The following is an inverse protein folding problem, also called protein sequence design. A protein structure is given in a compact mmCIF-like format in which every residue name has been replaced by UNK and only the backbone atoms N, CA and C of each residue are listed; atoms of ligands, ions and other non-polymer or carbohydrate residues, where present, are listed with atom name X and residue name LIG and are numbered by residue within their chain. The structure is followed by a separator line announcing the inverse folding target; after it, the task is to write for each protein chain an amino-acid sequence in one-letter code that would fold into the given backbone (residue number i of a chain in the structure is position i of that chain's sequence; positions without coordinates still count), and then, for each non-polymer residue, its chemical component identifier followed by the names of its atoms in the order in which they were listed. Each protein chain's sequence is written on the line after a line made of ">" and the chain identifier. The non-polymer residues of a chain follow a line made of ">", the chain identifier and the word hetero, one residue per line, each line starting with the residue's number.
data_IF_771881474086
#
_entry.id   IF_771881474086
#
_cell.length_a   1.000
_cell.length_b   1.000
_cell.length_c   1.000
_cell.angle_alpha   90.00
_cell.angle_beta   90.00
_cell.angle_gamma   90.00
#
_symmetry.space_group_name_H-M   'P 1'
#
loop_
_entity.id
_entity.type
_entity.pdbx_description
1 polymer ?
#
# COMPACT_ATOMS: atom_id res chain seq x y z
N UNK A 1 -4.87 -3.82 21.36
CA UNK A 1 -5.42 -3.47 19.82
C UNK A 1 -4.87 -3.64 18.94
N UNK A 2 -4.96 -4.76 17.99
CA UNK A 2 -4.65 -4.63 16.73
C UNK A 2 -4.24 -3.85 16.18
N UNK A 3 -3.24 -2.90 15.51
CA UNK A 3 -3.13 -1.93 14.41
C UNK A 3 -3.08 -2.44 13.17
N UNK A 4 -4.02 -2.70 11.88
CA UNK A 4 -3.81 -2.63 10.72
C UNK A 4 -2.49 -1.50 9.70
N UNK A 5 -2.38 -2.04 9.23
CA UNK A 5 -1.59 -0.84 8.29
C UNK A 5 -3.01 0.04 7.23
N UNK A 6 -2.52 0.57 6.53
CA UNK A 6 -3.36 1.41 5.60
C UNK A 6 -4.21 0.31 4.39
N UNK A 7 -3.96 -0.91 4.27
CA UNK A 7 -4.32 -1.83 3.41
C UNK A 7 -5.45 -2.66 4.13
N UNK A 8 -5.35 -2.91 5.58
CA UNK A 8 -6.65 -2.97 6.48
C UNK A 8 -5.78 -4.51 7.07
N UNK A 9 -4.22 -4.81 6.89
CA UNK A 9 -3.42 -6.22 7.29
C UNK A 9 -2.55 -5.78 8.31
N UNK A 10 -2.52 -6.81 9.02
CA UNK A 10 -1.21 -6.51 10.16
C UNK A 10 -0.01 -7.69 9.85
N UNK A 11 1.01 -7.41 9.96
CA UNK A 11 1.89 -8.07 9.54
C UNK A 11 2.51 -9.76 10.56
N UNK A 12 2.52 -11.01 10.11
CA UNK A 12 2.55 -11.98 11.09
C UNK A 12 3.47 -12.69 10.42
N UNK A 13 4.32 -12.71 11.67
CA UNK A 13 6.02 -13.47 11.29
C UNK A 13 5.50 -14.75 11.96
N UNK A 14 5.63 -16.19 11.20
CA UNK A 14 5.44 -17.77 11.93
C UNK A 14 7.29 -18.36 12.62
N UNK A 15 7.04 -18.13 13.20
CA UNK A 15 8.40 -18.98 13.91
C UNK A 15 8.50 -20.49 14.03
N UNK A 16 8.74 -21.23 13.83
CA UNK A 16 9.03 -22.75 14.71
C UNK A 16 8.97 -22.69 16.03
N UNK A 17 7.75 -23.38 16.15
CA UNK A 17 7.64 -23.79 17.93
C UNK A 17 9.17 -24.73 18.03
N UNK A 18 9.61 -25.03 18.12
CA UNK A 18 10.29 -26.41 18.47
C UNK A 18 11.98 -25.77 18.47
N UNK A 19 12.13 -25.44 17.33
CA UNK A 19 13.20 -24.66 17.05
C UNK A 19 13.70 -22.88 17.39
N UNK A 20 12.68 -22.43 17.03
CA UNK A 20 12.66 -20.77 17.16
C UNK A 20 12.64 -20.66 15.75
N UNK A 21 13.33 -21.24 14.88
CA UNK A 21 13.55 -20.49 13.35
C UNK A 21 12.18 -20.16 12.89
N UNK A 22 12.92 -18.84 12.78
CA UNK A 22 11.92 -17.87 11.98
C UNK A 22 11.64 -18.65 10.08
N UNK A 23 10.40 -19.19 10.09
CA UNK A 23 10.25 -19.65 8.89
C UNK A 23 9.78 -18.67 7.85
N UNK A 24 8.67 -17.70 7.48
CA UNK A 24 8.06 -16.82 6.74
C UNK A 24 8.16 -15.46 7.35
N UNK A 25 7.23 -14.31 7.17
CA UNK A 25 6.45 -13.57 6.97
C UNK A 25 5.26 -13.49 6.34
N UNK A 26 4.45 -12.72 6.57
CA UNK A 26 3.15 -12.78 5.82
C UNK A 26 2.25 -11.98 6.05
N UNK A 27 0.94 -12.03 5.82
CA UNK A 27 0.12 -10.60 6.58
C UNK A 27 -1.11 -11.42 6.34
N UNK A 28 -1.78 -10.63 7.29
CA UNK A 28 -3.38 -11.22 8.05
C UNK A 28 -4.02 -10.18 7.89
N UNK A 29 -5.19 -10.32 7.14
CA UNK A 29 -6.34 -9.49 7.45
C UNK A 29 -7.15 -9.98 8.52
N UNK A 30 -8.47 -8.92 9.24
CA UNK A 30 -9.13 -9.93 9.90
C UNK A 30 -9.64 -11.21 9.73
N UNK A 31 -9.92 -11.26 8.90
CA UNK A 31 -10.69 -13.02 8.58
C UNK A 31 -9.47 -13.84 8.64
N UNK A 32 -8.45 -13.70 8.23
CA UNK A 32 -7.27 -14.51 8.23
C UNK A 32 -7.01 -15.00 9.42
N UNK A 33 -6.81 -13.63 10.66
CA UNK A 33 -6.44 -14.09 11.95
C UNK A 33 -7.71 -15.03 12.28
N UNK A 34 -9.10 -14.39 12.31
CA UNK A 34 -10.25 -15.43 12.83
C UNK A 34 -9.59 -16.93 12.54
N UNK A 35 -9.83 -17.43 11.16
CA UNK A 35 -9.41 -19.05 10.65
C UNK A 35 -8.21 -18.80 11.52
N UNK A 36 -7.25 -18.29 11.74
CA UNK A 36 -5.96 -19.03 12.24
C UNK A 36 -6.45 -18.95 13.27
N UNK A 37 -6.89 -18.45 14.37
CA UNK A 37 -7.37 -18.47 15.58
C UNK A 37 -8.43 -19.30 16.19
N UNK A 38 -8.99 -19.85 15.08
CA UNK A 38 -10.34 -21.24 14.84
C UNK A 38 -9.73 -22.38 14.22
N UNK A 39 -9.04 -22.33 13.65
CA UNK A 39 -8.28 -23.29 12.78
C UNK A 39 -6.77 -24.15 13.80
N UNK A 40 -6.15 -25.19 13.04
CA UNK A 40 -5.33 -25.64 13.30
C UNK A 40 -3.85 -25.20 12.12
N UNK A 41 -4.44 -24.60 11.16
CA UNK A 41 -3.64 -24.22 10.05
C UNK A 41 -3.41 -22.61 10.40
N UNK A 42 -2.20 -21.69 9.62
CA UNK A 42 -2.14 -20.48 8.95
C UNK A 42 -2.70 -20.21 7.95
N UNK A 43 -3.57 -18.73 8.14
CA UNK A 43 -4.04 -18.35 6.86
C UNK A 43 -3.03 -16.77 6.52
N UNK A 44 -3.53 -16.74 5.63
CA UNK A 44 -2.79 -14.99 5.39
C UNK A 44 -3.59 -14.66 4.39
N UNK A 45 -3.32 -13.24 3.55
CA UNK A 45 -4.33 -12.49 2.92
C UNK A 45 -3.11 -12.02 2.39
N UNK A 46 -3.36 -12.65 0.79
CA UNK A 46 -2.10 -12.49 -0.24
C UNK A 46 -2.29 -11.09 -1.09
N UNK A 47 -1.60 -10.16 -0.25
CA UNK A 47 -1.45 -8.69 -1.37
C UNK A 47 -1.67 -8.57 -2.44
N UNK A 48 -1.22 -9.30 -3.30
CA UNK A 48 -1.09 -9.33 -4.73
C UNK A 48 -2.43 -9.98 -5.20
N UNK A 49 -3.22 -11.06 -4.96
CA UNK A 49 -4.08 -11.65 -5.42
C UNK A 49 -5.74 -10.81 -4.48
N UNK A 50 -5.28 -10.20 -3.31
CA UNK A 50 -6.19 -9.58 -2.81
C UNK A 50 -7.30 -10.97 -2.14
N UNK A 51 -7.05 -11.78 -1.66
CA UNK A 51 -7.80 -13.18 -1.38
C UNK A 51 -6.97 -13.87 -0.49
N UNK A 52 -7.59 -14.64 0.52
CA UNK A 52 -7.49 -15.51 1.60
C UNK A 52 -6.85 -16.76 1.05
N UNK A 53 -5.48 -17.09 1.62
CA UNK A 53 -4.62 -17.93 1.29
C UNK A 53 -4.29 -19.05 2.94
N UNK A 54 -4.93 -20.05 2.80
CA UNK A 54 -4.32 -21.49 3.62
C UNK A 54 -2.53 -21.79 3.36
N UNK A 55 -1.81 -21.43 4.10
CA UNK A 55 -0.59 -22.06 3.86
C UNK A 55 -0.68 -23.55 3.65
N UNK A 56 0.23 -23.84 2.36
CA UNK A 56 0.11 -25.53 2.42
C UNK A 56 -0.92 -26.04 1.18
N UNK A 57 -2.04 -25.32 1.25
CA UNK A 57 -3.26 -26.23 0.42
C UNK A 57 -2.99 -26.15 -0.98
N UNK A 58 -1.82 -25.50 -1.67
CA UNK A 58 -1.46 -26.26 -2.98
C UNK A 58 -0.36 -27.35 -2.62
N UNK A 59 0.84 -27.31 -1.60
CA UNK A 59 1.75 -27.56 -1.40
C UNK A 59 1.73 -28.72 -1.00
N UNK A 60 0.73 -29.31 0.05
CA UNK A 60 0.98 -29.70 0.88
C UNK A 60 1.62 -29.46 2.81
N UNK A 61 2.34 -28.49 1.99
CA UNK A 61 3.46 -28.52 3.49
C UNK A 61 2.38 -27.46 4.39
N UNK A 62 1.97 -27.31 5.24
CA UNK A 62 0.91 -26.69 6.08
C UNK A 62 2.27 -26.10 7.25
N UNK A 63 0.89 -25.43 8.00
CA UNK A 63 2.14 -24.61 9.02
C UNK A 63 1.15 -24.63 10.03
N UNK A 64 1.14 -26.13 11.55
CA UNK A 64 0.25 -25.92 12.26
C UNK A 64 0.26 -25.11 13.23
N UNK A 65 -1.00 -24.76 13.91
CA UNK A 65 -1.08 -23.47 14.93
C UNK A 65 -0.31 -23.87 16.04
N UNK A 66 0.29 -23.08 16.84
CA UNK A 66 0.29 -23.56 18.02
C UNK A 66 0.17 -22.23 18.96
N UNK A 67 0.57 -21.60 18.95
CA UNK A 67 0.08 -19.59 19.70
C UNK A 67 0.16 -18.58 19.00
N UNK A 68 -0.22 -17.90 19.62
CA UNK A 68 -0.17 -16.07 18.59
C UNK A 68 0.47 -15.10 19.90
N UNK A 69 0.86 -14.28 19.44
CA UNK A 69 1.45 -13.04 20.50
C UNK A 69 1.18 -12.15 19.91
N UNK A 70 0.96 -11.09 19.92
CA UNK A 70 0.44 -9.97 19.50
C UNK A 70 2.27 -8.81 20.29
N UNK A 71 2.78 -8.58 19.85
CA UNK A 71 3.89 -7.23 19.85
C UNK A 71 3.22 -5.73 20.94
N UNK A 72 4.34 -5.44 21.45
CA UNK A 72 3.89 -3.93 22.01
C UNK A 72 2.79 -3.33 21.75
N UNK A 73 2.98 -2.68 20.68
CA UNK A 73 2.11 -1.40 20.08
C UNK A 73 1.07 -1.88 19.29
N UNK A 74 1.24 -3.64 18.47
CA UNK A 74 0.23 -3.93 18.05
C UNK A 74 0.08 -4.42 16.76
N UNK A 75 1.36 -3.86 16.17
CA UNK A 75 1.21 -4.08 14.69
C UNK A 75 1.79 -5.22 14.31
N UNK A 76 2.49 -6.24 14.69
CA UNK A 76 2.65 -7.49 14.87
C UNK A 76 2.30 -8.85 15.23
N UNK A 77 2.12 -9.92 14.64
CA UNK A 77 1.86 -10.79 15.73
C UNK A 77 3.11 -11.85 15.03
N UNK A 78 3.37 -12.74 16.44
CA UNK A 78 3.70 -13.92 16.39
C UNK A 78 3.37 -15.21 16.36
N UNK A 79 3.41 -15.69 15.45
CA UNK A 79 2.49 -16.91 15.55
C UNK A 79 3.92 -18.33 15.04
N UNK A 80 3.53 -19.05 16.49
CA UNK A 80 4.35 -20.21 16.88
C UNK A 80 3.74 -21.07 16.18
N UNK A 81 4.23 -22.28 15.37
CA UNK A 81 4.13 -22.88 14.18
C UNK A 81 4.79 -24.79 13.91
N UNK A 82 4.09 -25.50 14.33
CA UNK A 82 5.33 -27.05 13.58
C UNK A 82 5.09 -26.81 12.33
N UNK A 83 6.11 -26.64 11.43
CA UNK A 83 5.97 -26.87 9.97
C UNK A 83 5.44 -28.47 9.39
N UNK A 84 5.09 -28.45 8.54
CA UNK A 84 4.95 -29.81 7.80
C UNK A 84 5.32 -29.85 6.57
N UNK A 85 6.63 -30.45 6.59
CA UNK A 85 7.00 -29.98 5.40
C UNK A 85 8.05 -28.64 4.86
N UNK A 86 8.77 -28.66 3.57
CA UNK A 86 9.59 -27.61 3.66
C UNK A 86 8.25 -26.13 3.63
N UNK A 87 8.58 -24.76 4.13
CA UNK A 87 7.47 -23.67 4.56
C UNK A 87 8.01 -22.93 2.84
N UNK A 88 9.12 -22.68 2.58
CA UNK A 88 9.41 -22.27 1.57
C UNK A 88 9.36 -22.77 0.05
N UNK A 89 8.47 -22.41 -0.74
CA UNK A 89 8.26 -22.90 -2.53
C UNK A 89 9.44 -23.13 -3.07
N UNK A 90 10.49 -22.96 -2.46
CA UNK A 90 12.23 -23.18 -3.32
C UNK A 90 12.40 -25.17 -2.76
N UNK A 91 11.83 -25.54 -1.40
CA UNK A 91 11.87 -26.58 -0.89
C UNK A 91 12.71 -26.46 0.59
N UNK A 92 13.13 -25.17 0.70
CA UNK A 92 13.44 -24.60 1.93
C UNK A 92 12.99 -24.61 3.31
N UNK A 93 13.39 -24.78 4.25
CA UNK A 93 12.42 -24.88 5.53
C UNK A 93 11.89 -23.34 5.90
N UNK A 94 13.10 -22.42 5.46
CA UNK A 94 12.05 -20.86 5.91
C UNK A 94 12.94 -20.24 4.63
N UNK A 95 12.10 -19.07 4.29
CA UNK A 95 12.30 -18.40 3.72
C UNK A 95 13.48 -17.32 3.70
N UNK A 96 13.72 -17.31 5.00
CA UNK A 96 14.70 -16.37 5.30
C UNK A 96 16.23 -17.29 5.22
N UNK A 97 16.66 -18.11 3.87
CA UNK A 97 17.65 -19.35 3.72
C UNK A 97 18.73 -18.42 3.40
N UNK A 98 18.61 -17.08 2.65
CA UNK A 98 19.69 -16.46 2.15
C UNK A 98 20.46 -15.57 3.18
N UNK A 99 21.76 -15.46 3.05
CA UNK A 99 22.50 -14.57 4.00
C UNK A 99 22.66 -12.75 3.42
N UNK A 100 22.41 -11.71 4.41
CA UNK A 100 22.77 -10.47 3.80
C UNK A 100 23.87 -10.07 4.42
N UNK A 101 24.69 -10.59 3.18
CA UNK A 101 26.30 -10.02 3.48
C UNK A 101 27.00 -8.86 3.13
N UNK A 102 26.28 -8.06 1.97
CA UNK A 102 26.31 -6.84 1.54
C UNK A 102 25.30 -6.08 0.67
N UNK A 103 25.18 -4.25 1.17
CA UNK A 103 24.43 -4.20 0.61
C UNK A 103 23.49 -4.21 -1.03
N UNK A 104 22.33 -4.59 -0.94
CA UNK A 104 21.56 -4.82 -2.14
C UNK A 104 20.49 -3.90 -3.01
N UNK A 105 20.47 -3.84 -4.06
CA UNK A 105 19.72 -2.53 -4.55
C UNK A 105 18.26 -2.73 -4.37
N UNK A 106 17.87 -1.18 -3.62
CA UNK A 106 16.69 -0.97 -3.34
C UNK A 106 15.31 -1.02 -4.69
N UNK A 107 14.70 -1.81 -5.21
CA UNK A 107 13.49 -1.94 -5.53
C UNK A 107 12.40 -1.10 -5.00
N UNK A 108 12.16 0.15 -5.52
CA UNK A 108 10.55 1.12 -4.61
C UNK A 108 9.80 -0.16 -5.89
N UNK A 109 8.40 -0.89 -4.67
CA UNK A 109 7.48 -1.42 -5.83
C UNK A 109 6.30 0.10 -5.15
N UNK A 110 6.60 0.61 -6.40
CA UNK A 110 5.69 2.33 -7.03
C UNK A 110 3.91 1.06 -7.52
N UNK A 111 3.35 1.07 -6.33
CA UNK A 111 1.80 0.74 -6.78
C UNK A 111 1.19 1.65 -5.75
N UNK A 112 0.54 2.23 -5.86
CA UNK A 112 -0.55 2.78 -4.87
C UNK A 112 -0.16 4.41 -5.38
N UNK A 113 -1.16 5.51 -4.42
CA UNK A 113 -1.46 6.64 -4.14
C UNK A 113 0.03 7.52 -3.63
N UNK A 114 0.64 6.37 -3.66
CA UNK A 114 2.12 7.01 -2.90
C UNK A 114 3.08 8.41 -4.17
N UNK A 115 2.31 7.79 -5.18
CA UNK A 115 3.07 8.96 -6.21
C UNK A 115 2.41 10.42 -6.07
N UNK A 116 1.32 10.79 -5.32
CA UNK A 116 0.32 11.89 -5.00
C UNK A 116 1.67 12.76 -3.84
N UNK A 117 1.93 11.97 -2.71
CA UNK A 117 3.00 12.78 -1.81
C UNK A 117 4.46 13.13 -3.00
N UNK A 118 4.91 12.47 -3.37
CA UNK A 118 6.09 13.13 -4.28
C UNK A 118 5.72 13.97 -4.94
N UNK A 119 4.89 13.91 -5.89
CA UNK A 119 4.54 14.41 -6.42
C UNK A 119 3.72 16.44 -5.63
N UNK A 120 3.37 15.94 -4.84
CA UNK A 120 2.45 17.49 -3.96
C UNK A 120 3.94 17.60 -3.43
N UNK A 121 4.92 16.96 -3.08
CA UNK A 121 6.40 17.59 -2.53
C UNK A 121 7.27 18.44 -3.40
N UNK A 122 6.93 17.74 -5.04
CA UNK A 122 7.51 18.05 -6.18
C UNK A 122 6.99 19.95 -6.38
N UNK A 123 5.59 19.98 -6.33
CA UNK A 123 4.83 20.95 -6.66
C UNK A 123 4.89 22.14 -5.78
N UNK A 124 5.30 21.50 -4.19
CA UNK A 124 5.84 22.86 -3.35
C UNK A 124 7.35 23.08 -3.21
N UNK A 125 8.31 22.43 -3.74
CA UNK A 125 9.71 22.86 -4.24
C UNK A 125 9.22 23.52 -5.44
N UNK A 126 8.67 23.31 -6.60
CA UNK A 126 8.19 24.06 -7.92
C UNK A 126 7.63 25.38 -7.23
N UNK A 127 6.81 25.86 -6.46
CA UNK A 127 6.36 26.89 -6.02
C UNK A 127 7.32 27.59 -5.15
N UNK A 128 8.40 26.88 -4.33
CA UNK A 128 9.46 27.87 -3.59
C UNK A 128 10.28 28.37 -4.16
N UNK A 129 10.74 27.84 -5.27
CA UNK A 129 11.87 27.87 -5.47
C UNK A 129 11.46 28.65 -7.43
N UNK A 130 10.36 28.38 -7.64
CA UNK A 130 9.86 29.13 -9.16
C UNK A 130 11.09 28.91 -10.21
N UNK A 131 11.06 27.70 -10.79
CA UNK A 131 12.35 27.57 -11.72
C UNK A 131 11.76 27.58 -13.16
N UNK A 132 12.26 28.38 -14.00
CA UNK A 132 12.47 29.01 -15.37
C UNK A 132 11.63 27.66 -15.98
N UNK A 133 11.01 27.85 -16.85
CA UNK A 133 10.29 26.78 -17.80
C UNK A 133 9.56 25.92 -17.56
N UNK A 134 9.09 25.39 -16.22
CA UNK A 134 8.87 24.78 -15.28
C UNK A 134 6.92 25.01 -15.68
N UNK A 135 6.19 23.93 -16.64
CA UNK A 135 5.01 24.15 -16.29
C UNK A 135 4.04 24.60 -15.12
N UNK A 136 4.53 23.86 -13.95
CA UNK A 136 4.23 24.64 -12.66
C UNK A 136 4.67 25.78 -11.95
N UNK A 137 5.25 26.24 -12.45
CA UNK A 137 6.02 27.76 -12.35
C UNK A 137 4.78 29.16 -13.18
N UNK A 138 4.23 28.61 -14.26
CA UNK A 138 3.70 29.05 -14.86
C UNK A 138 2.54 29.17 -14.73
N UNK A 139 2.00 27.98 -14.13
CA UNK A 139 0.77 27.73 -13.40
C UNK A 139 0.53 29.07 -11.92
N UNK A 140 1.48 28.78 -10.69
CA UNK A 140 1.46 29.69 -10.13
C UNK A 140 1.91 30.97 -10.68
N UNK A 141 2.13 31.67 -11.12
CA UNK A 141 2.34 32.78 -11.69
C UNK A 141 1.28 33.26 -12.57
N UNK A 142 0.28 32.59 -13.07
CA UNK A 142 -1.01 32.80 -13.61
C UNK A 142 -2.25 32.63 -12.21
N UNK A 143 -1.73 32.42 -11.04
CA UNK A 143 -2.52 32.57 -10.00
C UNK A 143 -4.05 30.90 -9.70
N UNK A 144 -4.50 31.37 -8.56
CA UNK A 144 -5.43 30.42 -8.62
C UNK A 144 -6.37 30.51 -9.61
N UNK A 145 -7.33 31.35 -9.71
CA UNK A 145 -7.98 31.88 -10.76
C UNK A 145 -7.96 30.91 -12.05
N UNK A 146 -6.44 30.68 -12.86
CA UNK A 146 -6.12 30.12 -13.80
C UNK A 146 -6.00 28.62 -13.30
N UNK A 147 -5.29 28.01 -12.30
CA UNK A 147 -5.04 26.45 -11.55
C UNK A 147 -6.58 26.01 -11.30
N UNK A 148 -7.92 26.74 -10.82
CA UNK A 148 -8.86 26.09 -10.91
C UNK A 148 -9.72 26.01 -12.10
N UNK A 149 -9.35 27.07 -13.18
CA UNK A 149 -10.26 26.69 -14.79
C UNK A 149 -9.29 25.65 -15.23
N UNK A 150 -7.94 25.19 -14.80
CA UNK A 150 -7.60 23.63 -15.48
C UNK A 150 -7.83 22.47 -14.41
N UNK A 151 -8.42 22.39 -13.37
CA UNK A 151 -9.27 21.50 -12.69
C UNK A 151 -10.58 21.48 -13.37
N UNK A 152 -11.20 22.47 -13.68
CA UNK A 152 -12.84 21.95 -14.51
C UNK A 152 -12.81 21.64 -15.80
N UNK A 153 -11.60 21.63 -16.34
CA UNK A 153 -11.33 21.26 -17.65
C UNK A 153 -10.95 19.53 -17.94
N UNK A 154 -10.43 19.59 -16.66
CA UNK A 154 -9.84 18.55 -16.92
C UNK A 154 -10.95 17.13 -16.56
N UNK A 155 -11.48 18.13 -15.37
CA UNK A 155 -12.89 17.12 -14.76
C UNK A 155 -13.88 16.86 -15.95
N UNK A 156 -14.38 17.96 -16.93
CA UNK A 156 -15.13 17.64 -18.17
C UNK A 156 -14.48 16.60 -19.07
N UNK A 157 -13.45 16.67 -19.32
CA UNK A 157 -12.76 15.64 -19.87
C UNK A 157 -12.85 14.12 -19.64
N UNK A 158 -12.24 14.08 -18.28
CA UNK A 158 -12.06 12.92 -17.96
C UNK A 158 -13.96 12.13 -17.67
N UNK A 159 -14.55 13.16 -17.07
CA UNK A 159 -16.02 12.82 -17.37
C UNK A 159 -16.20 12.44 -18.92
N UNK A 160 -16.08 12.73 -19.90
CA UNK A 160 -16.21 13.00 -21.53
C UNK A 160 -15.73 11.10 -21.28
N UNK A 161 -14.51 11.39 -21.38
CA UNK A 161 -14.08 9.81 -21.31
C UNK A 161 -14.69 8.61 -21.09
N UNK A 162 -15.03 9.10 -19.58
CA UNK A 162 -15.63 8.00 -18.61
C UNK A 162 -16.98 7.49 -19.44
N UNK A 163 -18.05 8.62 -20.26
CA UNK A 163 -19.20 8.17 -20.78
C UNK A 163 -19.03 6.96 -22.19
N UNK A 164 -17.69 7.73 -23.05
CA UNK A 164 -17.17 7.33 -24.10
C UNK A 164 -16.67 5.83 -23.94
N UNK A 165 -16.24 5.35 -22.62
CA UNK A 165 -15.66 4.00 -22.47
C UNK A 165 -14.39 3.91 -22.81
N UNK A 166 -13.76 5.15 -23.02
CA UNK A 166 -12.25 5.30 -23.36
C UNK A 166 -11.63 5.50 -22.05
N UNK A 167 -10.79 3.69 -21.51
CA UNK A 167 -10.16 3.59 -20.42
C UNK A 167 -8.65 4.23 -20.31
N UNK A 168 -8.12 4.73 -21.33
CA UNK A 168 -6.95 4.99 -21.10
C UNK A 168 -6.88 7.15 -21.66
N UNK A 169 -7.76 7.39 -21.90
CA UNK A 169 -8.19 8.83 -21.89
C UNK A 169 -8.70 9.18 -20.30
N UNK A 170 -9.63 8.14 -20.18
CA UNK A 170 -9.91 8.35 -18.64
C UNK A 170 -8.90 8.64 -17.62
N UNK A 171 -7.91 7.50 -17.54
CA UNK A 171 -7.20 7.79 -16.98
C UNK A 171 -6.11 8.75 -16.26
N UNK A 172 -5.98 9.15 -18.22
CA UNK A 172 -4.68 10.47 -18.65
C UNK A 172 -5.75 11.35 -17.81
N UNK A 173 -7.15 11.75 -17.90
CA UNK A 173 -7.61 12.76 -17.51
C UNK A 173 -7.71 13.14 -16.36
N UNK A 174 -8.05 11.79 -15.74
CA UNK A 174 -7.94 11.46 -14.39
C UNK A 174 -6.45 12.17 -13.57
N UNK A 175 -5.47 11.55 -14.48
CA UNK A 175 -3.83 12.41 -13.82
C UNK A 175 -4.12 13.52 -13.68
N UNK A 176 -4.45 13.98 -14.76
CA UNK A 176 -4.42 15.64 -14.97
C UNK A 176 -5.30 16.01 -14.15
N UNK A 177 -6.45 15.80 -13.90
CA UNK A 177 -7.70 16.61 -12.33
C UNK A 177 -6.77 16.39 -11.06
N UNK A 178 -5.68 14.89 -10.98
CA UNK A 178 -5.23 15.07 -9.74
C UNK A 178 -4.08 16.14 -9.34
N UNK A 179 -3.53 16.23 -10.78
CA UNK A 179 -2.02 17.30 -10.72
C UNK A 179 -2.80 18.06 -10.32
N UNK A 180 -3.60 19.05 -11.22
CA UNK A 180 -4.11 20.32 -11.07
C UNK A 180 -4.70 21.03 -9.45
N UNK A 181 -5.20 19.29 -9.12
CA UNK A 181 -6.15 19.82 -8.38
C UNK A 181 -4.68 20.05 -6.71
N UNK A 182 -3.91 19.13 -6.74
CA UNK A 182 -2.81 18.99 -6.19
C UNK A 182 -1.69 20.22 -6.27
N UNK A 183 -1.99 21.41 -7.54
CA UNK A 183 -1.06 22.28 -7.63
C UNK A 183 -2.14 23.37 -7.12
N UNK A 184 -3.81 23.54 -6.99
CA UNK A 184 -4.26 24.31 -6.32
C UNK A 184 -4.85 24.04 -4.44
N UNK A 185 -4.81 23.03 -4.36
CA UNK A 185 -4.25 23.20 -2.94
C UNK A 185 -3.03 23.75 -2.24
N UNK A 186 -1.79 23.73 -3.32
CA UNK A 186 -0.38 23.46 -2.80
C UNK A 186 -0.27 24.90 -2.98
N UNK A 187 -1.81 25.90 -3.94
CA UNK A 187 -1.58 27.45 -4.08
C UNK A 187 -2.37 27.72 -2.66
N UNK A 188 -3.46 27.25 -2.31
CA UNK A 188 -4.33 27.87 -1.37
C UNK A 188 -3.77 27.10 0.18
N UNK A 189 -2.58 26.46 0.39
CA UNK A 189 -2.07 26.27 1.74
C UNK A 189 -2.43 25.01 2.48
N UNK A 190 -3.72 24.23 1.19
CA UNK A 190 -3.82 22.76 1.75
C UNK A 190 -3.08 21.90 1.70
N UNK A 191 -3.14 21.21 1.94
CA UNK A 191 -2.14 19.69 1.83
C UNK A 191 -3.21 18.32 1.39
N UNK A 192 -2.91 17.88 0.62
CA UNK A 192 -3.67 15.76 1.11
C UNK A 192 -3.66 15.54 2.03
N UNK A 193 -3.08 15.38 3.23
CA UNK A 193 -3.44 15.07 4.36
C UNK A 193 -4.66 15.85 5.12
N UNK A 194 -4.96 17.25 4.31
CA UNK A 194 -6.28 17.80 4.89
C UNK A 194 -7.34 16.79 4.06
N UNK A 195 -7.41 16.31 3.24
CA UNK A 195 -8.01 15.93 2.07
C UNK A 195 -8.20 14.29 2.18
N UNK A 196 -7.38 13.93 2.88
CA UNK A 196 -6.94 12.67 3.48
C UNK A 196 -7.94 12.17 4.85
N UNK A 197 -8.02 13.45 5.45
CA UNK A 197 -8.74 13.56 6.65
C UNK A 197 -10.14 13.27 6.79
N UNK A 198 -10.83 14.38 5.43
CA UNK A 198 -11.79 14.51 4.66
C UNK A 198 -12.57 13.36 4.33
N UNK A 199 -11.59 12.81 3.32
CA UNK A 199 -12.65 11.33 3.13
C UNK A 199 -12.14 10.49 3.91
N UNK A 200 -11.73 10.07 4.84
CA UNK A 200 -11.61 8.94 6.08
C UNK A 200 -13.31 9.54 6.57
N UNK A 201 -13.22 10.45 7.12
CA UNK A 201 -14.94 11.22 7.91
C UNK A 201 -15.62 10.83 6.55
N UNK A 202 -15.72 10.40 5.53
CA UNK A 202 -16.74 10.03 5.11
C UNK A 202 -17.00 8.44 4.99
N UNK A 203 -15.88 7.62 5.07
CA UNK A 203 -15.95 6.24 4.74
C UNK A 203 -17.03 5.67 5.52
N UNK A 204 -17.90 6.26 6.26
CA UNK A 204 -18.88 5.63 7.40
C UNK A 204 -19.30 4.22 6.38
#
# INVERSE_FOLDING_TARGET
>A
MIQLDDKGLVSAIVQDDATGRVLMLGYMNPEALERTLGGENVWFYSRSRSELWLKGETSGNFLKVKSLHLDCDGDAILVKADPIGPTCHTGEESCFFVPLTEMVEFKTRDRGPGITNELFALIQSRKDEMPEGSYTTALFEQGAPRIAQKVIEEAGEAAIAGVIGDRDALASEAADMIYHTLVLLAAEGVTPEDVWTKLRERRK
#
